data_IF_593895377872
#
_entry.id   IF_593895377872
#
_cell.length_a   1.000
_cell.length_b   1.000
_cell.length_c   1.000
_cell.angle_alpha   90.00
_cell.angle_beta   90.00
_cell.angle_gamma   90.00
#
_symmetry.space_group_name_H-M   'P 1'
#
loop_
_entity.id
_entity.type
_entity.pdbx_description
1 polymer ?
#
# COMPACT_ATOMS: atom_id res chain seq x y z
N UNK A 1 -15.66 8.35 -16.92
CA UNK A 1 -16.36 9.14 -16.55
C UNK A 1 -15.66 9.68 -15.68
N UNK A 2 -16.81 10.53 -14.61
CA UNK A 2 -16.20 11.51 -13.58
C UNK A 2 -16.70 10.45 -12.40
N UNK A 3 -16.06 9.82 -11.45
CA UNK A 3 -16.40 9.31 -10.00
C UNK A 3 -16.45 9.96 -8.75
N UNK A 4 -17.46 10.94 -8.47
CA UNK A 4 -17.18 11.74 -7.29
C UNK A 4 -18.77 11.99 -6.34
N UNK A 5 -18.42 12.15 -5.40
CA UNK A 5 -19.60 12.43 -3.88
C UNK A 5 -20.04 13.72 -3.70
N UNK A 6 -20.79 13.89 -3.67
CA UNK A 6 -21.99 15.38 -3.61
C UNK A 6 -20.64 16.36 -3.25
N UNK A 7 -20.24 16.71 -1.98
CA UNK A 7 -19.00 17.64 -1.73
C UNK A 7 -18.26 18.21 -2.91
N UNK A 8 -17.94 17.46 -4.13
CA UNK A 8 -17.01 17.42 -4.87
C UNK A 8 -17.81 17.87 -6.16
N UNK A 9 -19.30 18.29 -6.36
CA UNK A 9 -20.01 18.51 -7.45
C UNK A 9 -18.93 19.84 -8.54
N UNK A 10 -18.99 21.15 -8.08
CA UNK A 10 -18.13 21.83 -8.44
C UNK A 10 -16.65 21.30 -8.69
N UNK A 11 -16.01 20.55 -8.59
CA UNK A 11 -14.42 20.30 -9.33
C UNK A 11 -15.08 19.27 -10.32
N UNK A 12 -15.86 18.57 -10.11
CA UNK A 12 -16.43 17.70 -11.34
C UNK A 12 -16.78 18.11 -12.47
N UNK A 13 -17.63 19.28 -11.90
CA UNK A 13 -18.61 20.23 -13.19
C UNK A 13 -17.38 21.25 -13.94
N UNK A 14 -16.53 21.07 -13.36
CA UNK A 14 -14.74 21.80 -13.56
C UNK A 14 -14.73 21.21 -14.58
N UNK A 15 -14.01 19.65 -14.58
CA UNK A 15 -13.69 19.01 -15.29
C UNK A 15 -14.42 18.22 -16.34
N UNK A 16 -15.70 17.97 -16.18
CA UNK A 16 -16.82 17.82 -17.13
C UNK A 16 -16.42 18.74 -18.50
N UNK A 17 -16.23 19.45 -18.13
CA UNK A 17 -16.85 21.41 -18.76
C UNK A 17 -15.42 21.58 -19.42
N UNK A 18 -14.11 20.90 -18.37
CA UNK A 18 -12.77 21.24 -19.54
C UNK A 18 -12.69 20.50 -20.55
N UNK A 19 -13.06 18.96 -20.31
CA UNK A 19 -13.36 17.78 -21.26
C UNK A 19 -14.34 17.96 -22.74
N UNK A 20 -15.64 18.11 -22.18
CA UNK A 20 -16.62 19.33 -23.22
C UNK A 20 -16.09 20.20 -24.08
N UNK A 21 -15.36 21.24 -23.41
CA UNK A 21 -14.91 22.29 -24.07
C UNK A 21 -13.72 21.96 -25.28
N UNK A 22 -12.79 21.15 -24.98
CA UNK A 22 -11.81 20.27 -25.63
C UNK A 22 -12.19 19.22 -26.22
N UNK A 23 -12.51 18.40 -26.35
CA UNK A 23 -12.86 17.60 -27.32
C UNK A 23 -14.18 17.17 -27.57
N UNK A 24 -15.35 17.73 -27.17
CA UNK A 24 -16.71 17.34 -27.60
C UNK A 24 -17.07 16.16 -26.39
N UNK A 25 -16.51 16.05 -25.61
CA UNK A 25 -16.75 14.62 -24.74
C UNK A 25 -17.70 14.89 -23.94
N UNK A 26 -18.29 14.51 -23.60
CA UNK A 26 -19.41 14.50 -22.51
C UNK A 26 -18.82 13.40 -21.33
N UNK A 27 -18.71 13.79 -20.28
CA UNK A 27 -18.40 12.96 -19.37
C UNK A 27 -19.45 12.89 -17.81
N UNK A 28 -20.11 11.74 -17.93
CA UNK A 28 -21.25 11.76 -16.88
C UNK A 28 -20.48 12.00 -15.47
N UNK A 29 -21.37 12.55 -14.45
CA UNK A 29 -21.12 12.33 -13.17
C UNK A 29 -21.28 11.26 -12.23
N UNK A 30 -20.89 10.25 -11.61
CA UNK A 30 -21.73 9.45 -10.88
C UNK A 30 -21.35 9.24 -9.58
N UNK A 31 -21.99 8.38 -8.67
CA UNK A 31 -21.45 8.14 -6.90
C UNK A 31 -20.27 7.18 -6.95
N UNK A 32 -20.91 6.16 -7.96
CA UNK A 32 -20.58 4.49 -7.66
C UNK A 32 -19.87 4.51 -9.27
N UNK A 33 -18.82 3.43 -9.69
CA UNK A 33 -18.53 3.01 -10.41
C UNK A 33 -19.53 2.32 -11.06
N UNK A 34 -20.38 1.85 -12.20
CA UNK A 34 -21.43 1.22 -12.31
C UNK A 34 -20.74 -0.21 -13.01
N UNK A 35 -19.60 -0.12 -13.63
CA UNK A 35 -19.06 -0.98 -14.45
C UNK A 35 -17.38 -1.17 -14.12
N UNK A 36 -17.19 -2.18 -13.88
CA UNK A 36 -15.38 -2.60 -14.13
C UNK A 36 -15.07 -2.37 -15.02
N UNK A 37 -13.93 -1.60 -15.51
CA UNK A 37 -13.10 -2.05 -16.64
C UNK A 37 -13.26 -0.50 -17.21
N UNK A 38 -14.28 0.33 -16.76
CA UNK A 38 -14.40 1.59 -17.74
C UNK A 38 -14.02 2.64 -17.39
N UNK A 39 -12.57 3.51 -17.81
CA UNK A 39 -11.96 4.50 -17.25
C UNK A 39 -12.47 5.32 -16.54
N UNK A 40 -12.11 6.07 -15.65
CA UNK A 40 -12.37 6.86 -14.59
C UNK A 40 -11.46 7.54 -13.46
N UNK A 41 -12.56 8.95 -13.62
CA UNK A 41 -11.55 10.16 -12.92
C UNK A 41 -12.19 9.92 -11.99
N UNK A 42 -11.57 9.60 -10.19
CA UNK A 42 -12.09 9.69 -8.87
C UNK A 42 -11.70 10.57 -8.46
N UNK A 43 -12.62 11.75 -7.74
CA UNK A 43 -11.93 12.36 -7.03
C UNK A 43 -12.40 12.49 -5.70
N UNK A 44 -11.74 12.66 -4.89
CA UNK A 44 -11.84 12.71 -3.15
C UNK A 44 -10.35 12.00 -2.69
N UNK A 45 -11.02 11.07 -1.68
CA UNK A 45 -9.70 10.28 -0.95
C UNK A 45 -10.38 9.21 -0.45
N UNK A 46 -9.72 7.64 0.01
CA UNK A 46 -10.23 6.61 0.63
C UNK A 46 -11.19 6.89 1.54
N UNK A 47 -11.78 7.83 2.11
CA UNK A 47 -12.56 7.75 2.87
C UNK A 47 -13.80 8.20 2.23
N UNK A 48 -14.21 9.37 1.03
CA UNK A 48 -15.36 9.74 -0.03
C UNK A 48 -15.18 9.29 -1.15
N UNK A 49 -14.72 7.94 -1.77
CA UNK A 49 -14.37 7.84 -2.71
C UNK A 49 -14.17 6.18 -2.73
N UNK A 50 -15.79 5.87 -3.45
CA UNK A 50 -15.54 4.05 -3.78
C UNK A 50 -13.86 3.29 -4.42
N UNK A 51 -13.28 4.58 -5.33
CA UNK A 51 -12.81 3.87 -6.33
C UNK A 51 -11.20 4.11 -5.62
N UNK A 52 -11.17 5.14 -5.33
CA UNK A 52 -10.10 6.00 -4.76
C UNK A 52 -9.61 4.49 -3.38
N UNK A 53 -10.84 4.36 -2.14
CA UNK A 53 -10.57 3.41 -1.41
C UNK A 53 -9.98 1.91 -1.71
N UNK A 54 -10.84 1.62 -3.26
CA UNK A 54 -10.30 0.42 -3.88
C UNK A 54 -8.81 0.15 -4.29
N UNK A 55 -8.06 1.60 -4.59
CA UNK A 55 -6.90 1.68 -5.58
C UNK A 55 -6.05 2.38 -4.01
N UNK A 56 -6.20 2.58 -3.05
CA UNK A 56 -5.37 2.63 -2.02
C UNK A 56 -5.42 1.50 -0.86
N UNK A 57 -6.50 0.69 -0.69
CA UNK A 57 -6.23 -0.54 -0.24
C UNK A 57 -5.54 -1.39 -0.84
N UNK A 58 -5.18 -1.25 -2.19
CA UNK A 58 -4.37 -2.03 -3.20
C UNK A 58 -2.77 -1.37 -3.26
N UNK A 59 -2.53 -0.58 -2.20
CA UNK A 59 -1.00 0.28 -2.55
C UNK A 59 -1.00 0.92 -3.66
N UNK A 60 -2.10 1.68 -4.19
CA UNK A 60 -2.06 1.79 -5.48
C UNK A 60 -2.23 3.75 -5.77
N UNK A 61 -2.26 4.09 -4.65
CA UNK A 61 -2.73 5.23 -3.93
C UNK A 61 -2.14 5.42 -2.84
N UNK A 62 -2.02 6.72 -2.33
CA UNK A 62 -1.45 7.45 -0.67
C UNK A 62 -2.58 8.39 -0.40
N UNK A 63 -3.63 8.63 -1.34
CA UNK A 63 -4.48 9.77 -0.88
C UNK A 63 -5.52 9.56 0.12
N UNK A 64 -5.52 10.00 0.92
CA UNK A 64 -6.51 10.16 2.06
C UNK A 64 -7.14 11.54 3.02
N UNK A 65 -7.29 11.28 4.10
CA UNK A 65 -7.40 12.74 4.54
C UNK A 65 -6.44 13.19 5.46
N UNK A 66 -4.89 12.80 5.42
CA UNK A 66 -3.74 12.57 6.46
C UNK A 66 -2.93 13.44 4.64
N UNK A 67 -2.50 12.15 4.13
CA UNK A 67 -1.92 12.72 3.05
C UNK A 67 -2.72 12.79 1.90
N UNK A 68 -2.18 14.15 0.81
CA UNK A 68 -1.03 14.85 0.89
C UNK A 68 -1.26 16.19 1.97
N UNK A 69 -2.20 16.14 3.18
CA UNK A 69 -2.08 16.89 4.11
C UNK A 69 -3.57 18.36 3.54
N UNK A 70 -3.52 19.18 4.36
CA UNK A 70 -4.20 20.14 4.70
C UNK A 70 -3.79 20.80 3.35
N UNK A 71 -5.00 21.25 2.45
CA UNK A 71 -4.60 22.43 1.02
C UNK A 71 -3.74 21.26 -0.05
N UNK A 72 -3.39 20.58 0.15
CA UNK A 72 -2.31 19.40 -0.40
C UNK A 72 -3.37 19.12 -1.84
N UNK A 73 -2.71 18.47 -2.77
CA UNK A 73 -3.33 17.99 -3.95
C UNK A 73 -2.59 17.33 -4.44
N UNK A 74 -3.27 15.79 -5.26
CA UNK A 74 -2.63 14.95 -6.36
C UNK A 74 -3.05 14.45 -7.23
N UNK A 75 -2.13 14.07 -8.16
CA UNK A 75 -2.65 14.40 -9.35
C UNK A 75 -1.84 12.95 -9.96
N UNK A 76 -2.24 11.70 -10.07
CA UNK A 76 -1.82 10.42 -10.11
C UNK A 76 -2.72 9.38 -11.51
N UNK A 77 -1.89 9.15 -12.06
CA UNK A 77 -2.42 7.93 -13.23
C UNK A 77 -1.87 6.61 -12.25
N UNK A 78 -2.65 6.24 -12.34
CA UNK A 78 -3.14 4.57 -11.76
C UNK A 78 -3.14 3.40 -13.56
N UNK A 79 -2.09 3.01 -13.91
CA UNK A 79 -2.20 2.26 -14.85
C UNK A 79 -2.35 0.83 -14.30
N UNK A 80 -2.97 -0.24 -15.22
CA UNK A 80 -3.22 -1.42 -15.02
C UNK A 80 -2.58 -1.99 -16.63
N UNK A 81 -1.43 -2.89 -16.57
CA UNK A 81 -1.24 -2.80 -17.91
C UNK A 81 -2.40 -4.05 -18.27
N UNK A 82 -2.49 -4.01 -19.88
CA UNK A 82 -3.13 -5.09 -20.48
C UNK A 82 -4.88 -4.53 -20.35
N UNK A 83 -5.73 -5.50 -20.46
CA UNK A 83 -7.30 -5.52 -20.82
C UNK A 83 -7.84 -5.64 -19.83
N UNK A 84 -7.40 -5.65 -18.37
CA UNK A 84 -8.47 -6.41 -17.50
C UNK A 84 -8.28 -5.45 -16.24
N UNK A 85 -7.99 -4.23 -16.63
CA UNK A 85 -8.11 -2.83 -15.47
C UNK A 85 -8.28 -1.73 -15.67
N UNK A 86 -9.07 -0.62 -16.04
CA UNK A 86 -9.35 0.78 -16.40
C UNK A 86 -8.46 1.38 -15.98
N UNK A 87 -8.16 1.94 -16.49
CA UNK A 87 -7.03 3.26 -16.22
C UNK A 87 -8.06 4.14 -14.98
N UNK A 88 -7.31 4.47 -13.70
CA UNK A 88 -7.93 5.69 -13.31
C UNK A 88 -7.17 6.11 -13.14
N UNK A 89 -7.53 8.05 -13.33
CA UNK A 89 -6.99 9.11 -12.81
C UNK A 89 -7.32 9.67 -11.43
N UNK A 90 -6.62 9.59 -10.50
CA UNK A 90 -6.75 9.94 -8.85
C UNK A 90 -6.72 11.58 -9.53
N UNK A 91 -8.07 12.30 -8.86
CA UNK A 91 -8.16 13.60 -8.91
C UNK A 91 -8.17 13.73 -6.81
N UNK A 92 -7.06 14.05 -6.28
CA UNK A 92 -6.62 13.74 -5.12
C UNK A 92 -6.93 14.74 -4.13
N UNK A 93 -7.11 15.05 -2.98
CA UNK A 93 -6.96 15.62 -1.95
C UNK A 93 -7.42 15.49 -0.22
N UNK A 94 -6.70 15.55 0.71
CA UNK A 94 -7.05 15.41 2.08
C UNK A 94 -8.61 16.02 2.28
N UNK A 95 -8.46 17.24 2.03
CA UNK A 95 -9.87 18.47 2.17
C UNK A 95 -10.53 18.54 1.00
N UNK A 96 -11.52 19.56 0.78
CA UNK A 96 -12.39 19.82 -0.75
C UNK A 96 -11.40 21.37 -1.70
N UNK A 97 -10.07 21.85 -0.64
CA UNK A 97 -9.57 22.77 -1.33
C UNK A 97 -8.58 22.15 -1.80
N UNK A 98 -7.86 20.74 -1.13
CA UNK A 98 -6.78 19.79 -2.18
C UNK A 98 -7.79 19.27 -3.06
N UNK A 99 -8.80 18.95 -3.30
CA UNK A 99 -9.54 18.14 -4.59
C UNK A 99 -9.74 19.06 -5.49
N UNK A 100 -10.07 20.61 -5.07
CA UNK A 100 -10.21 21.53 -6.59
C UNK A 100 -9.38 21.97 -6.83
N UNK A 101 -8.10 22.09 -5.80
CA UNK A 101 -6.81 22.54 -6.88
C UNK A 101 -6.44 21.56 -8.00
N UNK A 102 -6.69 20.57 -7.51
CA UNK A 102 -6.33 19.43 -8.68
C UNK A 102 -7.23 19.46 -9.75
N UNK A 103 -8.32 19.00 -9.56
CA UNK A 103 -8.74 19.18 -10.25
C UNK A 103 -8.93 20.85 -11.29
N UNK A 104 -9.01 21.79 -10.71
CA UNK A 104 -8.42 23.17 -11.35
C UNK A 104 -7.00 22.65 -12.25
N UNK A 105 -5.83 21.82 -11.66
CA UNK A 105 -4.60 21.96 -12.34
C UNK A 105 -4.66 20.85 -13.49
N UNK A 106 -5.35 19.73 -13.23
CA UNK A 106 -6.04 18.40 -14.28
C UNK A 106 -7.15 19.40 -15.22
N UNK A 107 -7.76 20.23 -15.22
CA UNK A 107 -8.68 21.05 -16.18
C UNK A 107 -7.65 21.97 -16.87
N UNK A 108 -6.62 22.88 -16.81
CA UNK A 108 -5.76 23.58 -17.28
C UNK A 108 -4.54 22.62 -17.78
N UNK A 109 -4.46 21.13 -17.66
CA UNK A 109 -3.62 20.43 -18.44
C UNK A 109 -4.44 19.58 -19.70
N UNK A 110 -6.15 19.81 -19.85
CA UNK A 110 -6.66 19.00 -20.45
C UNK A 110 -6.94 20.47 -21.55
N UNK A 111 -6.88 21.51 -21.08
CA UNK A 111 -6.91 22.50 -22.16
C UNK A 111 -6.10 22.70 -23.00
N UNK A 112 -4.79 22.13 -22.57
CA UNK A 112 -3.31 22.57 -23.32
C UNK A 112 -3.00 20.64 -23.85
N UNK A 113 -3.93 19.85 -23.97
CA UNK A 113 -3.97 18.81 -24.68
C UNK A 113 -4.08 19.16 -26.24
N UNK A 114 -3.11 18.57 -27.30
CA UNK A 114 -3.06 18.43 -28.45
C UNK A 114 -4.34 17.02 -29.15
N UNK A 115 -4.17 16.28 -28.47
CA UNK A 115 -4.93 15.23 -28.90
C UNK A 115 -5.83 14.54 -27.06
N UNK A 116 -6.67 13.75 -27.45
CA UNK A 116 -7.46 13.54 -26.45
C UNK A 116 -6.85 11.82 -25.67
N UNK A 117 -5.70 12.14 -25.58
CA UNK A 117 -4.58 11.45 -24.43
C UNK A 117 -3.78 12.16 -23.32
N UNK A 118 -4.42 11.62 -22.54
CA UNK A 118 -3.28 12.23 -21.32
C UNK A 118 -2.26 11.26 -20.98
N UNK A 119 -1.05 11.92 -20.86
CA UNK A 119 0.21 11.12 -20.75
C UNK A 119 0.08 10.84 -19.04
N UNK A 120 0.97 10.19 -18.80
CA UNK A 120 1.15 9.09 -17.75
C UNK A 120 1.59 10.32 -16.44
N UNK A 121 0.66 10.39 -15.06
CA UNK A 121 0.60 11.87 -14.63
C UNK A 121 0.99 11.20 -12.78
N UNK A 122 1.68 12.11 -12.58
CA UNK A 122 2.30 11.68 -10.70
C UNK A 122 2.20 13.33 -10.82
N UNK A 123 1.52 13.99 -10.13
CA UNK A 123 1.64 15.87 -9.77
C UNK A 123 1.04 15.51 -8.23
N UNK A 124 2.51 15.97 -7.44
CA UNK A 124 2.26 16.45 -6.09
C UNK A 124 2.40 17.55 -5.37
N UNK A 125 1.31 18.35 -4.48
CA UNK A 125 1.35 19.39 -3.79
C UNK A 125 1.28 19.45 -2.66
N UNK A 126 2.23 19.14 -1.74
CA UNK A 126 2.12 18.87 -0.06
C UNK A 126 1.07 19.98 0.26
N UNK A 127 0.44 19.50 1.58
CA UNK A 127 0.18 20.74 2.25
C UNK A 127 1.28 21.70 3.11
N UNK A 128 0.75 22.91 3.01
CA UNK A 128 2.07 23.57 3.77
C UNK A 128 2.81 22.74 5.38
N UNK A 129 1.86 22.10 6.07
CA UNK A 129 2.78 21.49 7.16
C UNK A 129 3.25 20.44 7.02
N UNK A 130 2.66 19.77 5.71
CA UNK A 130 2.80 18.42 5.66
C UNK A 130 4.05 18.35 4.66
N UNK A 131 5.35 17.47 5.30
CA UNK A 131 6.54 17.29 5.35
C UNK A 131 6.48 15.84 4.48
N UNK A 132 7.82 16.15 3.05
CA UNK A 132 8.09 14.83 2.57
C UNK A 132 8.95 13.97 3.89
N UNK A 133 8.79 12.48 2.86
CA UNK A 133 9.50 11.34 4.00
C UNK A 133 11.07 11.35 4.09
N UNK A 134 11.46 11.63 5.39
CA UNK A 134 13.13 12.03 5.53
C UNK A 134 13.76 11.15 4.83
N UNK A 135 14.97 11.39 4.19
CA UNK A 135 16.13 10.84 3.86
C UNK A 135 16.73 9.81 4.44
N UNK A 136 17.21 10.66 6.15
CA UNK A 136 17.90 9.90 7.29
C UNK A 136 17.47 8.41 7.40
N UNK A 137 15.98 8.25 6.76
CA UNK A 137 15.12 7.14 7.24
C UNK A 137 15.54 5.92 6.22
N UNK A 138 16.20 6.56 4.90
CA UNK A 138 16.52 5.47 3.99
C UNK A 138 17.86 4.55 4.41
N UNK A 139 17.65 3.12 4.41
CA UNK A 139 18.40 2.14 4.67
C UNK A 139 19.57 2.37 3.59
N UNK A 140 21.01 1.98 3.95
CA UNK A 140 22.24 2.14 3.14
C UNK A 140 22.25 0.78 2.82
N UNK A 141 21.92 -0.06 3.54
CA UNK A 141 22.18 -1.97 2.68
C UNK A 141 20.83 -2.57 2.45
N UNK A 142 19.46 -2.05 2.87
CA UNK A 142 18.16 -2.63 3.14
C UNK A 142 18.07 -3.77 3.73
N UNK A 143 18.94 -4.39 4.57
CA UNK A 143 19.45 -4.94 5.58
C UNK A 143 19.56 -4.59 7.01
N UNK A 144 19.08 -3.77 8.02
CA UNK A 144 19.38 -3.16 8.81
C UNK A 144 18.13 -2.43 9.75
N UNK A 145 17.76 -2.79 10.87
CA UNK A 145 17.32 -1.76 11.84
C UNK A 145 17.82 -0.65 12.29
N UNK A 146 18.21 0.30 11.31
CA UNK A 146 18.47 1.45 11.47
C UNK A 146 17.97 2.06 12.34
N UNK A 147 18.20 2.92 13.83
CA UNK A 147 17.35 3.06 14.74
C UNK A 147 16.84 4.95 13.72
N UNK A 148 15.52 4.95 13.65
CA UNK A 148 15.40 6.42 13.81
C UNK A 148 15.07 7.30 14.72
N UNK A 149 16.17 9.11 14.08
CA UNK A 149 16.75 9.46 14.91
C UNK A 149 15.20 10.62 15.36
N UNK A 150 14.46 11.45 14.09
CA UNK A 150 13.71 11.91 13.64
C UNK A 150 12.72 11.51 13.13
N UNK A 151 11.21 12.00 14.27
CA UNK A 151 9.98 11.69 13.38
C UNK A 151 9.48 12.12 12.05
N UNK A 152 8.34 11.00 11.48
CA UNK A 152 8.42 11.73 9.94
C UNK A 152 7.19 12.68 10.07
N UNK A 153 7.13 13.44 10.90
CA UNK A 153 6.31 14.87 10.91
C UNK A 153 6.95 15.20 12.17
N UNK A 154 7.01 16.51 12.47
CA UNK A 154 7.51 17.11 13.56
C UNK A 154 6.79 16.71 14.45
N UNK A 155 7.16 15.61 15.96
CA UNK A 155 5.88 14.90 16.66
C UNK A 155 5.20 16.68 17.19
N UNK A 156 3.78 16.37 16.81
CA UNK A 156 2.74 17.46 17.07
C UNK A 156 3.53 18.00 18.34
N UNK A 157 3.03 19.39 18.40
CA UNK A 157 3.92 19.76 20.15
C UNK A 157 2.99 19.93 21.18
N UNK A 158 1.92 18.87 21.05
CA UNK A 158 0.64 18.15 22.05
C UNK A 158 0.99 16.91 21.23
N UNK A 159 0.17 15.72 22.35
CA UNK A 159 0.35 14.52 22.24
C UNK A 159 -0.94 14.41 20.74
N UNK A 160 -0.69 13.41 19.82
CA UNK A 160 -1.75 12.63 18.91
C UNK A 160 -3.35 12.75 19.87
N UNK A 161 -4.11 13.53 19.66
CA UNK A 161 -5.33 13.67 20.03
C UNK A 161 -5.84 12.65 18.98
N UNK A 162 -6.30 11.30 19.33
CA UNK A 162 -7.48 10.72 17.98
C UNK A 162 -9.04 11.94 18.29
N UNK A 163 -9.42 12.19 17.01
CA UNK A 163 -10.25 13.40 16.84
C UNK A 163 -11.90 12.14 17.45
N UNK A 164 -11.61 10.37 16.94
CA UNK A 164 -12.48 9.80 17.44
C UNK A 164 -13.21 9.79 18.86
N UNK A 165 -14.39 10.88 18.89
CA UNK A 165 -15.16 10.63 20.12
C UNK A 165 -16.20 9.49 20.15
N UNK A 166 -16.51 8.99 19.43
CA UNK A 166 -17.69 7.99 18.80
C UNK A 166 -18.15 8.05 17.17
N UNK A 167 -18.85 7.41 16.54
CA UNK A 167 -19.15 7.45 15.67
C UNK A 167 -18.36 6.46 14.83
N UNK A 168 -18.75 6.71 13.38
CA UNK A 168 -17.94 5.46 12.14
C UNK A 168 -16.34 5.56 12.84
N UNK A 169 -15.50 4.63 13.05
CA UNK A 169 -14.10 4.71 12.79
C UNK A 169 -13.49 4.55 11.72
N UNK A 170 -13.91 4.36 10.12
CA UNK A 170 -13.67 4.68 9.27
C UNK A 170 -13.33 5.94 8.73
N UNK A 171 -14.31 7.12 9.35
CA UNK A 171 -14.19 8.51 9.17
C UNK A 171 -12.99 9.33 9.80
N UNK A 172 -12.37 8.56 10.86
CA UNK A 172 -11.13 9.18 11.75
C UNK A 172 -10.14 8.09 11.51
N UNK A 173 -9.64 6.89 10.40
CA UNK A 173 -8.88 6.30 10.50
C UNK A 173 -8.10 7.15 9.10
N UNK A 174 -6.62 7.51 9.27
CA UNK A 174 -5.66 7.96 7.77
C UNK A 174 -4.68 7.29 8.40
N UNK A 175 -3.71 7.21 7.51
CA UNK A 175 -2.76 6.37 6.77
C UNK A 175 -2.64 4.61 7.72
N UNK A 176 -3.92 4.24 7.21
CA UNK A 176 -3.80 2.78 6.89
C UNK A 176 -2.93 1.97 6.60
N UNK A 177 -2.05 2.14 5.34
CA UNK A 177 -0.84 1.84 4.77
C UNK A 177 0.11 2.84 4.65
N UNK A 178 0.14 3.89 4.99
CA UNK A 178 1.28 4.88 5.42
C UNK A 178 1.50 4.34 6.30
N UNK A 179 3.13 5.00 6.81
CA UNK A 179 3.29 5.07 8.09
C UNK A 179 3.06 5.75 9.02
N UNK A 180 2.79 5.28 10.18
CA UNK A 180 2.41 5.94 11.29
C UNK A 180 3.77 6.72 11.79
N UNK A 181 3.66 7.84 12.52
CA UNK A 181 4.15 8.44 13.00
C UNK A 181 5.82 8.13 13.84
N UNK A 182 5.58 6.54 14.19
CA UNK A 182 6.16 5.77 14.83
C UNK A 182 7.24 4.61 14.01
N UNK A 183 6.89 4.43 12.75
CA UNK A 183 6.86 3.05 12.25
C UNK A 183 8.47 3.19 11.45
N UNK A 184 8.98 2.20 11.58
CA UNK A 184 10.19 2.38 10.87
C UNK A 184 10.22 1.80 9.71
N UNK A 185 11.18 1.73 8.81
CA UNK A 185 10.85 1.64 7.38
C UNK A 185 11.83 0.54 7.06
N UNK A 186 12.43 -0.51 8.33
CA UNK A 186 13.48 -1.39 7.77
C UNK A 186 12.67 -2.71 6.81
N UNK A 187 11.41 -2.33 6.76
CA UNK A 187 10.75 -3.90 6.02
C UNK A 187 10.70 -3.58 4.57
N UNK A 188 11.25 -2.29 3.82
CA UNK A 188 11.29 -2.39 2.49
C UNK A 188 12.53 -2.42 2.20
N UNK A 189 13.16 -2.92 0.88
CA UNK A 189 14.39 -2.78 -0.21
C UNK A 189 14.88 -1.32 -0.08
N UNK A 190 15.60 -0.67 -0.36
CA UNK A 190 16.45 0.79 -0.61
C UNK A 190 15.87 1.34 -1.65
N UNK A 191 15.48 0.45 -3.05
CA UNK A 191 14.59 0.83 -4.14
C UNK A 191 13.37 1.70 -3.86
N UNK A 192 12.53 0.24 -2.85
CA UNK A 192 11.06 0.47 -2.26
C UNK A 192 11.41 1.84 -1.57
N UNK A 193 12.19 2.12 -0.90
CA UNK A 193 11.92 2.99 0.06
C UNK A 193 12.04 4.43 -0.91
N UNK A 194 13.02 4.49 -2.13
CA UNK A 194 13.44 5.66 -2.68
C UNK A 194 11.41 5.84 -3.67
N UNK A 195 11.58 4.63 -3.88
CA UNK A 195 10.07 4.30 -4.95
C UNK A 195 8.55 5.03 -3.86
N UNK A 196 8.66 4.65 -2.91
CA UNK A 196 7.57 5.21 -1.94
C UNK A 196 7.88 6.50 -1.80
N UNK A 197 8.79 7.04 -1.17
CA UNK A 197 9.17 8.54 -1.40
C UNK A 197 9.15 9.37 -2.74
N UNK A 198 9.40 8.80 -4.22
CA UNK A 198 9.04 9.15 -5.30
C UNK A 198 6.89 9.50 -5.19
N UNK A 199 6.92 8.43 -4.96
CA UNK A 199 5.06 8.32 -5.02
C UNK A 199 4.51 8.61 -3.92
N UNK A 200 4.86 9.03 -3.19
CA UNK A 200 4.83 10.28 -1.91
C UNK A 200 4.96 11.87 -2.72
N UNK A 201 5.95 11.92 -2.77
CA UNK A 201 6.36 13.50 -3.37
C UNK A 201 6.01 14.08 -5.23
N UNK A 202 5.59 12.93 -5.47
CA UNK A 202 5.74 13.01 -6.92
C UNK A 202 7.15 13.68 -7.82
N UNK A 203 7.67 13.73 -7.20
CA UNK A 203 9.14 14.69 -7.48
C UNK A 203 10.49 13.93 -8.50
N UNK A 204 10.91 14.45 -9.52
CA UNK A 204 11.79 14.41 -10.31
C UNK A 204 13.43 13.33 -9.98
N UNK A 205 13.49 14.51 -8.55
CA UNK A 205 14.78 14.37 -8.72
C UNK A 205 15.02 12.63 -7.62
N UNK A 206 13.28 12.07 -6.67
CA UNK A 206 13.03 11.40 -5.86
C UNK A 206 13.14 9.64 -6.76
N UNK A 207 12.13 9.52 -8.09
CA UNK A 207 12.13 9.30 -9.26
C UNK A 207 13.65 8.79 -10.00
N UNK A 208 14.62 9.85 -9.97
CA UNK A 208 16.09 9.47 -10.49
C UNK A 208 16.69 8.81 -9.86
N UNK A 209 16.34 8.91 -8.21
CA UNK A 209 17.06 7.99 -7.26
C UNK A 209 16.60 7.26 -7.09
N UNK A 210 15.06 6.50 -7.13
CA UNK A 210 14.60 5.10 -7.24
C UNK A 210 15.08 4.29 -8.04
N UNK A 211 15.32 4.96 -9.77
CA UNK A 211 15.82 4.53 -10.72
C UNK A 211 17.07 3.96 -10.52
N UNK A 212 18.07 4.85 -9.98
CA UNK A 212 19.59 4.54 -9.15
C UNK A 212 19.65 3.73 -8.71
N UNK A 213 18.77 3.77 -7.85
CA UNK A 213 19.01 2.12 -6.45
C UNK A 213 18.61 1.05 -7.37
N UNK A 214 17.48 0.81 -8.11
CA UNK A 214 16.83 -0.21 -8.73
C UNK A 214 18.30 -0.59 -9.56
N UNK A 215 19.07 0.27 -10.85
CA UNK A 215 19.64 -0.06 -11.52
C UNK A 215 21.23 -1.10 -10.62
N UNK A 216 21.66 -0.36 -9.73
CA UNK A 216 22.56 -0.29 -9.14
C UNK A 216 22.33 -1.74 -7.88
N UNK A 217 20.80 -2.53 -7.62
CA UNK A 217 20.56 -3.50 -6.80
C UNK A 217 20.81 -4.52 -8.07
N UNK A 218 20.18 -4.20 -9.08
CA UNK A 218 20.53 -5.33 -10.25
C UNK A 218 21.97 -5.72 -10.46
N UNK A 219 22.71 -4.57 -10.72
CA UNK A 219 24.69 -4.82 -11.43
C UNK A 219 24.90 -5.88 -10.05
N UNK A 220 24.64 -5.26 -9.27
CA UNK A 220 25.41 -5.90 -7.91
C UNK A 220 24.75 -7.03 -7.33
N UNK A 221 24.00 -7.60 -7.74
CA UNK A 221 22.90 -8.99 -7.77
C UNK A 221 21.94 -8.83 -6.56
N UNK A 222 21.54 -7.65 -5.89
CA UNK A 222 21.28 -7.78 -4.84
C UNK A 222 19.60 -7.62 -4.93
N UNK A 223 19.26 -7.75 -5.80
CA UNK A 223 17.29 -7.71 -6.41
C UNK A 223 17.06 -8.97 -6.31
N UNK A 224 18.41 -9.83 -7.05
CA UNK A 224 17.78 -11.50 -7.14
C UNK A 224 18.30 -12.21 -5.44
N UNK A 225 18.18 -11.72 -4.84
CA UNK A 225 18.62 -12.14 -3.42
C UNK A 225 17.58 -11.29 -2.05
N UNK A 226 17.12 -10.34 -2.59
CA UNK A 226 15.63 -10.14 -1.56
C UNK A 226 15.05 -11.16 -1.02
N UNK A 227 15.38 -10.68 0.46
CA UNK A 227 14.67 -11.38 1.05
C UNK A 227 12.77 -11.11 1.08
N UNK A 228 12.12 -12.72 0.73
CA UNK A 228 10.96 -12.42 0.66
C UNK A 228 9.96 -11.92 1.00
N UNK A 229 10.44 -10.94 2.09
CA UNK A 229 9.26 -10.02 3.11
C UNK A 229 9.74 -8.96 2.56
N UNK A 230 10.75 -8.34 2.06
CA UNK A 230 10.88 -6.90 1.47
C UNK A 230 10.60 -6.85 0.27
N UNK A 231 10.42 -8.08 -0.61
CA UNK A 231 10.18 -7.95 -2.00
C UNK A 231 8.58 -7.55 -2.58
N UNK A 232 7.79 -7.79 -1.63
CA UNK A 232 6.12 -7.18 -1.85
C UNK A 232 6.00 -6.07 -2.89
N UNK A 233 6.76 -4.81 -1.76
CA UNK A 233 7.06 -3.69 -2.36
C UNK A 233 6.98 -2.99 -3.98
N UNK A 234 8.41 -4.22 -3.93
CA UNK A 234 8.95 -3.74 -5.18
C UNK A 234 8.14 -4.06 -6.23
N UNK A 235 7.41 -4.95 -6.43
CA UNK A 235 6.39 -5.46 -7.34
C UNK A 235 5.45 -4.39 -7.91
N UNK A 236 4.96 -3.89 -6.40
CA UNK A 236 3.76 -2.94 -6.21
C UNK A 236 3.90 -1.18 -6.90
N UNK A 237 5.20 -0.80 -6.40
CA UNK A 237 5.86 0.39 -7.36
C UNK A 237 6.28 0.36 -8.33
N UNK A 238 6.69 -0.58 -8.93
CA UNK A 238 7.50 -1.10 -10.07
C UNK A 238 6.03 -1.30 -11.05
N UNK A 239 5.00 -1.48 -10.95
CA UNK A 239 3.79 -1.57 -11.77
C UNK A 239 3.41 -0.23 -11.92
N UNK A 240 3.07 0.19 -10.58
CA UNK A 240 2.85 2.08 -10.68
C UNK A 240 3.36 3.13 -11.12
N UNK A 241 4.90 2.84 -10.75
CA UNK A 241 6.26 4.02 -11.17
C UNK A 241 6.65 3.60 -12.44
N UNK A 242 6.93 2.14 -12.68
CA UNK A 242 7.77 2.48 -13.78
C UNK A 242 6.98 2.96 -15.59
N UNK A 243 5.90 3.42 -15.43
CA UNK A 243 5.69 4.17 -16.69
C UNK A 243 5.72 5.53 -16.76
N UNK A 244 6.88 5.84 -15.65
CA UNK A 244 7.20 7.50 -15.20
C UNK A 244 8.33 8.02 -16.51
N UNK A 245 8.19 8.93 -16.34
CA UNK A 245 9.34 9.46 -17.49
C UNK A 245 11.28 9.46 -16.56
N UNK A 246 10.60 8.85 -15.09
CA UNK A 246 11.84 8.96 -15.38
C UNK A 246 12.83 7.86 -15.39
N UNK A 247 12.47 6.91 -16.08
CA UNK A 247 12.73 5.18 -16.53
C UNK A 247 12.92 5.37 -18.37
N UNK A 248 13.80 5.46 -18.84
CA UNK A 248 13.93 5.48 -20.08
C UNK A 248 13.61 3.90 -20.50
N UNK A 249 13.33 3.16 -22.09
CA UNK A 249 13.11 2.22 -22.17
C UNK A 249 14.11 1.43 -22.15
N UNK A 250 15.27 1.18 -22.13
CA UNK A 250 16.69 0.13 -21.61
C UNK A 250 16.35 0.01 -20.68
N UNK A 251 15.92 0.99 -19.72
CA UNK A 251 16.05 0.94 -17.75
C UNK A 251 14.53 0.16 -17.87
N UNK A 252 13.53 -0.10 -17.99
CA UNK A 252 12.11 -0.42 -17.90
C UNK A 252 12.21 -2.00 -18.84
N UNK A 253 13.19 -2.18 -19.60
CA UNK A 253 13.46 -3.92 -20.12
C UNK A 253 14.62 -3.91 -19.07
N UNK A 254 15.42 -3.53 -18.76
CA UNK A 254 16.53 -4.08 -17.60
C UNK A 254 15.53 -4.24 -16.67
N UNK A 255 14.97 -3.73 -15.58
CA UNK A 255 14.29 -4.13 -14.28
C UNK A 255 12.99 -4.61 -14.50
N UNK A 256 12.58 -4.85 -15.50
CA UNK A 256 11.42 -6.06 -15.56
C UNK A 256 11.83 -7.11 -15.81
N UNK A 257 12.95 -7.46 -16.52
CA UNK A 257 13.52 -8.46 -16.49
C UNK A 257 14.30 -9.09 -15.22
N UNK A 258 15.18 -7.78 -14.31
CA UNK A 258 15.50 -8.65 -13.50
C UNK A 258 14.13 -9.29 -12.57
N UNK A 259 13.24 -8.68 -12.51
CA UNK A 259 12.25 -8.49 -11.22
C UNK A 259 11.59 -9.85 -11.87
N UNK A 260 11.56 -10.14 -13.51
CA UNK A 260 10.84 -11.64 -13.60
C UNK A 260 12.15 -12.76 -13.10
N UNK A 261 13.57 -12.29 -13.62
CA UNK A 261 14.37 -13.58 -13.23
C UNK A 261 14.03 -13.63 -11.86
N UNK A 262 14.08 -12.63 -10.43
CA UNK A 262 14.05 -12.60 -9.02
C UNK A 262 12.67 -13.71 -9.14
N UNK A 263 11.73 -13.60 -9.69
CA UNK A 263 9.88 -14.11 -9.46
C UNK A 263 10.18 -15.74 -10.20
N UNK A 264 11.56 -16.00 -10.43
CA UNK A 264 11.85 -17.38 -11.09
C UNK A 264 12.59 -18.14 -10.55
N UNK A 265 13.64 -17.61 -9.61
CA UNK A 265 14.84 -17.92 -9.28
C UNK A 265 14.91 -17.64 -7.67
N UNK A 266 14.36 -16.71 -7.36
CA UNK A 266 14.63 -16.25 -5.71
C UNK A 266 13.26 -16.44 -4.75
N UNK A 267 12.20 -16.21 -5.48
CA UNK A 267 10.85 -16.05 -4.91
C UNK A 267 9.82 -16.39 -5.97
N UNK A 268 8.76 -16.80 -5.32
CA UNK A 268 7.68 -16.86 -6.01
C UNK A 268 7.47 -18.34 -6.58
N UNK A 269 7.85 -18.19 -8.26
CA UNK A 269 7.65 -19.68 -8.93
C UNK A 269 8.66 -20.42 -8.55
N UNK A 270 9.95 -20.14 -8.04
CA UNK A 270 11.24 -20.78 -7.31
C UNK A 270 10.14 -21.58 -5.77
N UNK A 271 9.44 -21.20 -5.60
CA UNK A 271 8.57 -21.67 -4.37
C UNK A 271 7.44 -22.35 -5.25
N UNK A 272 7.46 -22.41 -6.21
CA UNK A 272 5.44 -23.15 -6.97
C UNK A 272 5.14 -24.59 -5.98
N UNK A 273 6.13 -25.13 -6.22
CA UNK A 273 6.21 -26.59 -5.88
C UNK A 273 5.64 -26.80 -4.12
N UNK A 274 6.59 -25.85 -3.20
CA UNK A 274 6.28 -26.15 -1.84
C UNK A 274 4.98 -25.49 -1.34
N UNK A 275 4.51 -24.09 -2.35
CA UNK A 275 3.54 -23.73 -2.34
C UNK A 275 2.36 -24.44 -2.44
N UNK A 276 2.21 -25.40 -3.99
CA UNK A 276 1.28 -26.51 -3.98
C UNK A 276 1.14 -27.45 -3.16
N UNK A 277 2.27 -27.71 -2.00
CA UNK A 277 2.02 -29.20 -1.52
C UNK A 277 1.79 -28.88 -0.29
N UNK A 278 2.08 -27.63 0.26
CA UNK A 278 1.28 -26.54 1.11
C UNK A 278 -0.28 -26.51 1.43
N UNK A 279 -0.94 -26.57 -0.03
CA UNK A 279 -2.13 -26.43 0.15
C UNK A 279 -2.86 -27.77 0.07
N UNK A 280 -2.24 -28.83 0.38
CA UNK A 280 -3.25 -30.48 0.93
C UNK A 280 -2.78 -30.57 2.12
N UNK A 281 -1.57 -30.07 2.89
CA UNK A 281 -0.72 -30.21 4.43
C UNK A 281 -2.20 -29.79 5.62
N UNK A 282 -2.61 -30.98 6.35
CA UNK A 282 -2.96 -30.20 7.31
C UNK A 282 -2.18 -29.81 8.71
N UNK A 283 -1.97 -28.45 8.57
CA UNK A 283 -1.24 -28.09 9.67
C UNK A 283 -1.13 -26.17 9.55
N UNK A 284 -0.61 -25.48 10.13
CA UNK A 284 0.22 -24.28 10.81
C UNK A 284 0.46 -23.31 9.68
N UNK A 285 0.10 -22.25 9.78
CA UNK A 285 0.29 -21.03 8.59
C UNK A 285 1.55 -21.03 8.48
N UNK A 286 2.03 -21.30 7.83
CA UNK A 286 3.56 -20.83 7.38
C UNK A 286 4.16 -19.15 7.05
N UNK A 287 4.86 -18.57 7.58
CA UNK A 287 4.65 -17.19 7.04
C UNK A 287 5.83 -17.00 6.41
N UNK A 288 7.05 -17.48 5.87
CA UNK A 288 7.94 -17.45 4.79
C UNK A 288 7.25 -18.30 3.60
N UNK A 289 6.74 -19.32 3.72
CA UNK A 289 5.61 -19.83 2.61
C UNK A 289 4.61 -18.88 1.99
N UNK A 290 3.72 -17.91 3.00
CA UNK A 290 2.87 -17.45 3.16
C UNK A 290 3.67 -15.87 1.93
N UNK A 291 4.61 -15.01 2.49
CA UNK A 291 5.06 -14.27 1.61
C UNK A 291 5.85 -14.52 0.46
N UNK A 292 6.20 -16.21 0.11
CA UNK A 292 7.01 -16.68 -0.90
C UNK A 292 5.32 -16.92 -2.00
N UNK A 293 3.73 -17.23 -1.61
CA UNK A 293 3.15 -17.11 -2.42
C UNK A 293 2.05 -16.05 -2.18
N UNK A 294 2.47 -14.64 -1.78
CA UNK A 294 2.18 -13.35 -2.19
C UNK A 294 2.89 -12.80 -2.91
N UNK A 295 4.35 -12.68 -2.99
CA UNK A 295 5.26 -12.31 -4.02
C UNK A 295 5.00 -13.08 -5.84
N UNK A 296 4.17 -14.32 -5.41
CA UNK A 296 3.67 -15.19 -6.86
C UNK A 296 2.76 -14.42 -7.33
N UNK A 297 1.77 -14.41 -6.35
CA UNK A 297 0.45 -13.63 -6.20
C UNK A 297 0.66 -12.44 -7.17
N UNK A 298 1.17 -11.55 -6.62
CA UNK A 298 1.59 -9.88 -7.17
C UNK A 298 2.60 -10.19 -8.51
N UNK A 299 3.60 -10.64 -8.64
CA UNK A 299 4.08 -10.89 -9.65
C UNK A 299 3.64 -11.41 -11.04
N UNK A 300 3.09 -12.72 -10.92
CA UNK A 300 2.41 -13.21 -11.84
C UNK A 300 1.07 -12.62 -12.04
N UNK A 301 0.51 -11.97 -11.39
CA UNK A 301 -0.67 -11.11 -11.72
C UNK A 301 -0.13 -9.93 -12.58
N UNK A 302 0.95 -9.42 -12.35
CA UNK A 302 1.51 -8.16 -13.35
C UNK A 302 2.06 -8.70 -14.45
N UNK A 303 2.57 -10.41 -14.53
CA UNK A 303 3.05 -10.56 -15.94
C UNK A 303 2.38 -11.54 -16.73
N UNK A 304 0.95 -11.96 -16.01
CA UNK A 304 0.29 -12.02 -16.78
C UNK A 304 -0.96 -10.86 -17.34
N UNK A 305 -1.00 -9.85 -16.89
CA UNK A 305 -1.32 -7.90 -17.16
C UNK A 305 -0.64 -7.89 -18.35
N UNK A 306 0.99 -7.77 -18.11
CA UNK A 306 2.22 -7.73 -19.10
C UNK A 306 2.74 -8.11 -20.54
N UNK A 307 1.71 -9.85 -19.92
CA UNK A 307 2.29 -10.58 -21.89
C UNK A 307 0.88 -11.25 -21.59
N UNK A 308 1.01 -11.82 -23.00
CA UNK A 308 0.07 -13.18 -23.27
C UNK A 308 -0.04 -14.22 -22.75
N UNK A 309 1.02 -14.81 -21.61
CA UNK A 309 1.56 -15.97 -21.63
C UNK A 309 0.28 -15.91 -20.64
N UNK A 310 -0.38 -17.22 -20.85
CA UNK A 310 -1.36 -17.79 -19.60
C UNK A 310 -0.96 -18.26 -18.58
N UNK A 311 0.29 -19.01 -18.69
CA UNK A 311 0.75 -19.60 -17.73
C UNK A 311 1.06 -18.73 -16.15
N UNK A 312 1.38 -16.94 -16.55
CA UNK A 312 1.55 -16.51 -15.52
C UNK A 312 -0.10 -16.84 -14.38
N UNK A 313 -1.16 -17.08 -14.82
CA UNK A 313 -2.46 -16.65 -14.49
C UNK A 313 -2.85 -17.94 -13.83
N UNK A 314 -2.03 -18.81 -14.30
CA UNK A 314 -1.98 -20.52 -13.44
C UNK A 314 -1.11 -20.38 -12.06
N UNK A 315 0.01 -19.77 -12.34
CA UNK A 315 0.97 -19.68 -11.30
C UNK A 315 0.24 -18.57 -10.44
N UNK A 316 -0.45 -17.61 -10.45
CA UNK A 316 -1.48 -16.42 -9.72
C UNK A 316 -2.46 -17.56 -8.98
N UNK A 317 -2.90 -18.43 -9.72
CA UNK A 317 -4.16 -18.84 -9.15
C UNK A 317 -3.69 -20.51 -8.26
N UNK A 318 -2.33 -20.71 -8.29
CA UNK A 318 -1.65 -21.61 -7.25
C UNK A 318 -1.42 -20.60 -6.23
N UNK A 319 -1.13 -19.55 -5.84
CA UNK A 319 -0.85 -18.95 -4.82
C UNK A 319 -2.09 -18.42 -4.09
N UNK A 320 -3.62 -17.83 -5.09
CA UNK A 320 -4.40 -18.16 -4.70
C UNK A 320 -4.77 -19.38 -4.26
N UNK A 321 -4.82 -20.51 -4.01
CA UNK A 321 -5.43 -21.83 -3.58
C UNK A 321 -4.43 -21.90 -2.40
N UNK A 322 -3.21 -21.48 -2.39
CA UNK A 322 -2.47 -21.83 -0.68
C UNK A 322 -3.38 -21.18 -0.16
N UNK A 323 -3.36 -19.49 -0.11
CA UNK A 323 -3.83 -18.78 1.03
C UNK A 323 -5.65 -19.09 1.41
N UNK A 324 -6.52 -19.96 -0.01
CA UNK A 324 -7.51 -20.36 0.80
C UNK A 324 -7.80 -21.28 1.12
N UNK A 325 -6.67 -22.30 1.10
CA UNK A 325 -6.67 -22.96 2.35
C UNK A 325 -6.11 -23.44 3.35
N UNK A 326 -5.41 -21.78 3.28
CA UNK A 326 -4.82 -21.50 5.08
C UNK A 326 -6.39 -21.23 6.03
N UNK A 327 -7.83 -21.00 5.28
CA UNK A 327 -8.83 -20.68 6.28
C UNK A 327 -8.58 -21.94 7.35
N UNK A 328 -9.09 -21.69 8.32
CA UNK A 328 -9.18 -22.14 9.79
C UNK A 328 -7.99 -23.13 10.31
N UNK A 329 -6.67 -22.52 9.94
CA UNK A 329 -5.39 -22.98 10.49
C UNK A 329 -5.16 -22.00 11.52
N UNK A 330 -3.83 -22.39 12.13
CA UNK A 330 -3.73 -21.06 13.31
C UNK A 330 -2.25 -20.49 12.70
N UNK A 331 -1.65 -20.15 13.93
CA UNK A 331 -0.18 -19.82 13.85
C UNK A 331 0.65 -21.32 14.53
N UNK A 332 1.75 -21.30 13.69
CA UNK A 332 2.65 -22.12 14.58
C UNK A 332 2.79 -21.73 16.47
N UNK A 333 2.60 -22.75 17.74
CA UNK A 333 2.91 -22.27 18.74
C UNK A 333 4.70 -22.26 18.65
N UNK A 334 4.77 -20.95 18.21
CA UNK A 334 6.39 -20.57 18.44
C UNK A 334 6.92 -19.43 19.60
N UNK A 335 7.25 -19.52 19.97
CA UNK A 335 7.44 -18.60 20.92
C UNK A 335 7.58 -17.18 20.61
N UNK A 336 7.34 -16.88 19.43
CA UNK A 336 7.14 -16.08 18.66
C UNK A 336 5.95 -15.26 18.51
N UNK A 337 5.54 -14.40 19.97
CA UNK A 337 4.52 -13.91 19.48
C UNK A 337 3.70 -12.89 18.78
N UNK A 338 4.84 -11.99 18.30
CA UNK A 338 4.94 -11.35 17.04
C UNK A 338 4.20 -11.95 15.64
N UNK A 339 4.69 -13.51 16.32
CA UNK A 339 4.03 -14.10 14.77
C UNK A 339 2.39 -14.23 14.63
N UNK A 340 1.46 -14.03 15.48
CA UNK A 340 0.07 -13.67 15.38
C UNK A 340 0.16 -12.69 14.13
N UNK A 341 0.42 -11.64 14.39
CA UNK A 341 0.28 -10.28 14.26
C UNK A 341 0.83 -10.25 12.42
N UNK A 342 2.11 -10.59 12.04
CA UNK A 342 3.32 -10.63 11.55
C UNK A 342 2.37 -11.65 9.97
N UNK A 343 2.02 -12.77 10.64
CA UNK A 343 1.21 -13.83 9.69
C UNK A 343 0.12 -13.41 9.43
N UNK A 344 -0.98 -12.78 10.19
CA UNK A 344 -2.53 -12.15 9.44
C UNK A 344 -2.09 -10.96 8.86
N UNK A 345 -0.90 -10.32 8.98
CA UNK A 345 -0.59 -8.84 8.12
C UNK A 345 -0.21 -9.64 6.35
N UNK A 346 0.07 -10.78 6.38
CA UNK A 346 0.58 -11.40 5.19
C UNK A 346 -0.68 -11.69 4.57
N UNK A 347 -2.16 -12.68 5.09
CA UNK A 347 -3.08 -13.38 4.60
C UNK A 347 -4.00 -12.05 4.57
N UNK A 348 -3.91 -10.78 5.32
CA UNK A 348 -4.68 -9.64 5.75
C UNK A 348 -4.77 -8.78 4.08
N UNK A 349 -3.31 -8.87 3.87
CA UNK A 349 -2.68 -8.40 2.53
C UNK A 349 -2.90 -8.72 1.06
N UNK A 350 -3.23 -10.65 1.47
CA UNK A 350 -3.81 -11.44 0.29
C UNK A 350 -5.61 -10.92 -0.03
N UNK A 351 -6.12 -11.17 1.51
CA UNK A 351 -7.72 -11.14 1.14
C UNK A 351 -7.55 -9.49 0.81
N UNK A 352 -7.32 -8.60 1.22
CA UNK A 352 -7.51 -6.94 0.36
C UNK A 352 -7.08 -6.78 -1.26
N UNK A 353 -6.05 -7.70 -1.55
CA UNK A 353 -6.12 -7.86 -3.14
C UNK A 353 -6.99 -8.35 -3.97
N UNK A 354 -7.88 -9.61 -3.16
CA UNK A 354 -8.23 -10.52 -4.03
C UNK A 354 -9.54 -10.58 -3.70
N UNK A 355 -10.34 -10.48 -2.63
CA UNK A 355 -11.52 -10.93 -2.07
C UNK A 355 -12.11 -9.51 -0.61
N UNK A 356 -11.82 -8.26 -1.06
CA UNK A 356 -11.90 -6.96 -0.17
C UNK A 356 -13.18 -7.14 0.15
N UNK A 357 -13.90 -7.73 -0.44
CA UNK A 357 -15.67 -7.76 -0.22
C UNK A 357 -15.99 -9.24 1.40
N UNK A 358 -15.08 -10.17 1.01
CA UNK A 358 -15.27 -10.83 2.09
C UNK A 358 -14.40 -10.92 3.49
N UNK A 359 -13.77 -9.98 3.85
CA UNK A 359 -12.91 -9.27 4.71
C UNK A 359 -14.31 -9.30 6.23
N UNK A 360 -15.25 -8.26 5.74
CA UNK A 360 -15.93 -8.04 6.63
C UNK A 360 -16.52 -9.59 7.43
N UNK A 361 -16.73 -10.92 6.50
CA UNK A 361 -17.64 -11.87 6.68
C UNK A 361 -16.71 -12.77 7.33
N UNK A 362 -15.27 -12.93 7.08
CA UNK A 362 -14.41 -14.16 7.28
C UNK A 362 -14.43 -14.36 8.32
N UNK A 363 -14.78 -15.66 9.13
CA UNK A 363 -14.75 -16.29 10.27
C UNK A 363 -13.19 -16.33 11.14
N UNK A 364 -12.11 -16.70 10.09
CA UNK A 364 -10.75 -17.26 10.30
C UNK A 364 -10.50 -15.59 10.86
N UNK A 365 -10.72 -15.07 9.85
CA UNK A 365 -9.88 -13.90 9.87
C UNK A 365 -10.07 -12.73 11.16
N UNK A 366 -11.77 -13.18 11.55
CA UNK A 366 -12.16 -12.22 12.92
C UNK A 366 -11.73 -13.08 13.94
N UNK A 367 -11.42 -14.63 13.85
CA UNK A 367 -11.11 -15.49 14.92
C UNK A 367 -9.48 -14.67 15.25
N UNK A 368 -8.94 -14.49 14.31
CA UNK A 368 -7.42 -14.15 14.67
C UNK A 368 -6.81 -12.80 14.76
N UNK A 369 -7.75 -11.73 14.30
CA UNK A 369 -7.71 -10.58 14.68
C UNK A 369 -8.37 -10.95 16.41
N UNK A 370 -8.86 -11.24 16.43
CA UNK A 370 -9.42 -11.35 18.24
C UNK A 370 -8.20 -12.04 19.24
N UNK A 371 -7.22 -12.77 18.62
CA UNK A 371 -6.21 -13.53 19.18
C UNK A 371 -5.02 -12.38 19.61
N UNK A 372 -5.18 -11.30 18.30
CA UNK A 372 -4.23 -10.29 17.84
C UNK A 372 -3.98 -9.33 19.41
N UNK A 373 -5.94 -9.08 19.92
CA UNK A 373 -6.31 -8.26 20.73
C UNK A 373 -5.51 -9.06 21.94
N UNK A 374 -6.17 -10.60 22.10
CA UNK A 374 -5.96 -11.22 23.60
C UNK A 374 -4.09 -10.98 23.73
N UNK A 375 -3.64 -10.77 23.09
CA UNK A 375 -1.76 -10.33 22.74
C UNK A 375 -1.29 -9.41 23.33
N UNK A 376 -2.17 -8.31 23.77
CA UNK A 376 -1.88 -6.62 23.95
C UNK A 376 -2.34 -6.53 25.01
N UNK A 377 -1.24 -6.26 26.62
CA UNK A 377 -1.51 -5.80 27.82
C UNK A 377 -2.26 -4.46 27.94
N UNK A 378 -3.02 -3.77 28.82
CA UNK A 378 -3.17 -2.70 29.13
C UNK A 378 -3.02 -1.83 29.25
N UNK A 379 -1.32 -1.72 29.14
CA UNK A 379 -0.10 -0.82 29.05
C UNK A 379 -0.08 -0.51 27.58
N UNK A 380 -0.28 -1.25 26.65
CA UNK A 380 -0.15 -0.88 25.35
C UNK A 380 1.13 -1.47 24.83
N UNK A 381 1.75 -2.67 25.81
CA UNK A 381 2.74 -3.33 25.21
C UNK A 381 2.70 -5.21 24.58
N UNK A 382 3.04 -5.67 24.04
CA UNK A 382 2.97 -6.87 23.71
C UNK A 382 2.92 -8.07 24.74
N UNK A 383 2.43 -9.14 24.63
CA UNK A 383 3.01 -10.27 25.60
C UNK A 383 4.51 -10.84 25.06
N UNK A 384 5.18 -9.89 25.99
CA UNK A 384 6.77 -11.04 25.47
C UNK A 384 6.85 -12.51 25.35
N UNK A 385 7.91 -12.69 24.08
CA UNK A 385 8.34 -14.45 23.80
C UNK A 385 9.36 -14.41 23.66
N UNK A 386 10.23 -15.55 23.75
CA UNK A 386 11.33 -15.59 23.19
C UNK A 386 11.77 -14.74 22.38
N UNK A 387 11.15 -14.55 21.09
CA UNK A 387 11.49 -14.27 20.10
C UNK A 387 11.20 -12.65 19.54
N UNK A 388 10.17 -11.85 20.96
CA UNK A 388 9.51 -10.72 20.87
C UNK A 388 9.86 -9.50 22.07
N UNK A 389 10.86 -8.44 22.02
CA UNK A 389 10.55 -7.72 22.45
C UNK A 389 9.18 -6.56 22.99
N UNK A 390 9.60 -5.57 24.08
CA UNK A 390 8.85 -4.76 24.44
C UNK A 390 8.60 -3.24 23.14
N UNK A 391 9.27 -3.35 22.71
CA UNK A 391 9.77 -2.42 21.05
C UNK A 391 8.65 -3.09 19.77
N UNK A 392 8.12 -4.01 19.72
CA UNK A 392 7.64 -4.40 18.91
C UNK A 392 5.85 -4.37 19.32
N UNK A 393 5.12 -3.85 17.66
CA UNK A 393 3.99 -4.15 17.94
C UNK A 393 3.16 -3.91 16.30
N UNK A 394 2.02 -4.34 16.30
CA UNK A 394 1.35 -4.38 15.30
C UNK A 394 0.68 -3.35 15.07
N UNK A 395 0.96 -2.25 14.90
CA UNK A 395 0.32 -1.20 14.67
C UNK A 395 -0.17 -0.55 13.59
N UNK A 396 0.09 -0.48 12.70
CA UNK A 396 -0.75 -0.73 11.41
C UNK A 396 -2.02 -2.07 11.16
N UNK A 397 -1.09 -2.86 11.64
CA UNK A 397 -2.25 -4.07 11.45
C UNK A 397 -3.86 -3.78 12.24
N UNK A 398 -3.76 -3.39 13.30
CA UNK A 398 -4.73 -3.38 14.22
C UNK A 398 -5.94 -1.88 13.74
N UNK A 399 -4.96 -0.59 12.76
CA UNK A 399 -5.71 0.13 12.25
C UNK A 399 -6.33 -0.39 10.88
N UNK A 400 -5.71 -0.93 10.01
CA UNK A 400 -6.29 -2.07 9.28
C UNK A 400 -7.55 -2.58 9.84
N UNK A 401 -7.62 -3.76 10.33
CA UNK A 401 -8.47 -4.23 11.07
C UNK A 401 -9.67 -3.43 11.65
N UNK A 402 -8.98 -2.06 12.30
CA UNK A 402 -10.36 -1.18 12.80
C UNK A 402 -11.04 -0.91 11.66
N UNK A 403 -10.40 -0.58 10.53
CA UNK A 403 -10.83 0.13 9.29
C UNK A 403 -11.93 -1.07 8.51
N UNK A 404 -11.67 -2.22 8.31
CA UNK A 404 -11.52 -3.15 7.30
C UNK A 404 -12.52 -3.69 7.65
N UNK A 405 -12.83 -4.22 9.39
CA UNK A 405 -13.75 -4.57 10.23
C UNK A 405 -15.07 -3.88 10.75
N UNK A 406 -15.16 -2.39 10.61
CA UNK A 406 -15.67 -1.19 11.08
C UNK A 406 -15.52 -1.02 12.91
N UNK A 407 -14.58 -1.90 13.20
CA UNK A 407 -14.42 -2.55 14.63
C UNK A 407 -13.74 -1.73 15.94
N UNK A 408 -14.02 -0.57 16.45
CA UNK A 408 -13.45 0.36 17.36
C UNK A 408 -12.34 -0.40 18.30
N UNK A 409 -12.73 -1.77 18.49
CA UNK A 409 -12.21 -2.34 18.97
C UNK A 409 -10.38 -2.38 19.25
N UNK A 410 -9.91 -2.48 18.04
CA UNK A 410 -8.61 -2.65 17.01
C UNK A 410 -8.23 -1.12 17.30
N UNK A 411 -8.92 0.51 16.98
CA UNK A 411 -8.44 1.34 17.20
C UNK A 411 -8.06 1.71 18.59
N UNK A 412 -8.75 1.06 19.53
CA UNK A 412 -8.29 1.52 20.73
C UNK A 412 -7.35 0.64 21.20
N UNK A 413 -6.60 -1.06 20.96
CA UNK A 413 -5.56 -1.22 20.95
C UNK A 413 -4.54 -0.63 20.26
N UNK A 414 -4.77 0.17 18.94
CA UNK A 414 -3.57 0.93 18.68
C UNK A 414 -2.89 2.30 19.31
N UNK A 415 -4.32 2.74 19.94
CA UNK A 415 -3.87 3.78 20.75
C UNK A 415 -3.54 3.73 22.36
N UNK A 416 -3.49 2.72 22.82
CA UNK A 416 -2.75 1.94 23.75
C UNK A 416 -1.89 1.93 24.20
N UNK A 417 -0.67 1.39 22.22
CA UNK A 417 0.76 1.65 22.12
C UNK A 417 0.81 3.04 22.24
N UNK A 418 0.26 4.05 21.46
CA UNK A 418 0.53 5.35 21.50
C UNK A 418 1.11 6.18 22.98
N UNK A 419 0.12 5.70 23.52
CA UNK A 419 -0.34 6.49 24.56
C UNK A 419 1.02 5.20 25.49
N UNK A 420 1.45 4.48 25.50
CA UNK A 420 2.81 3.99 25.89
C UNK A 420 3.64 4.57 25.30
N UNK A 421 4.20 4.70 24.15
CA UNK A 421 5.28 5.69 23.59
C UNK A 421 5.24 7.04 24.39
N UNK A 422 4.29 7.77 24.42
CA UNK A 422 4.18 9.13 25.53
C UNK A 422 4.46 8.84 26.30
N UNK A 423 4.47 8.02 27.34
CA UNK A 423 4.87 6.94 28.89
C UNK A 423 6.42 7.43 28.72
N UNK A 424 7.42 7.61 27.42
CA UNK A 424 8.84 7.24 27.60
C UNK A 424 9.47 5.91 26.94
N UNK A 425 8.28 5.57 26.39
CA UNK A 425 9.13 4.14 25.25
C UNK A 425 9.56 4.96 24.38
N UNK A 426 10.63 4.79 23.72
CA UNK A 426 11.61 5.59 22.70
C UNK A 426 10.95 5.18 21.21
N UNK A 427 10.55 3.65 21.34
CA UNK A 427 10.43 3.33 19.96
C UNK A 427 9.46 2.73 19.61
N UNK A 428 8.49 2.61 18.54
CA UNK A 428 7.34 1.51 17.88
C UNK A 428 8.37 1.13 16.88
N UNK A 429 8.66 -0.21 17.02
CA UNK A 429 9.21 -0.91 16.17
C UNK A 429 7.90 -2.27 15.46
N UNK A 430 7.62 -1.52 14.16
CA UNK A 430 6.61 -2.11 13.81
C UNK A 430 7.31 -3.35 13.11
N UNK A 431 6.09 -4.58 13.18
CA UNK A 431 6.85 -6.16 12.78
C UNK A 431 7.65 -5.87 11.58
N UNK A 432 8.79 -6.34 11.74
CA UNK A 432 9.49 -7.17 10.28
C UNK A 432 8.58 -7.98 9.85
N UNK A 433 8.20 -8.12 8.77
CA UNK A 433 8.34 -9.90 8.20
C UNK A 433 9.94 -10.21 8.52
N UNK A 434 11.04 -9.35 8.41
CA UNK A 434 12.34 -9.93 8.60
C UNK A 434 12.79 -9.51 10.02
N UNK A 435 12.21 -11.04 10.77
CA UNK A 435 13.27 -11.56 11.55
C UNK A 435 14.13 -12.50 10.73
N UNK A 436 15.43 -11.73 10.58
CA UNK A 436 16.98 -12.99 10.54
C UNK A 436 18.28 -12.01 10.69
N UNK A 437 19.26 -12.76 11.03
CA UNK A 437 20.12 -12.04 11.69
C UNK A 437 21.25 -11.96 10.17
#
# INVERSE_FOLDING_TARGET
>A
MIVASPQYETAAALLATAVAERFGVILPRVEECPEPGRAVLALGCLIDNAVIRTAYLRYRTLVDRWYPGEDGSVLQSIHCPGSEGAPILVVGGSDGAGVMAAAKRLATRIGSLTEPRLPWLLDVVLGKRHLPLPEDRIDVLGTATSPVITPESRVPDGPYVSAYAGGNVQDHLLRLRMFGPHVDNCHFSRSSQFGLRFLYTGCRADGNRYRQALLTEIQQGVLHQLYHYKSIRMFQLWELLSPSDAFADDDRCTITAAIREYLTTGTGIAAVARIRDACTGKGIFNRHLACDALNLWLGADYFARLTSDSSWREHRDVAAAYFASQAGTDVPITGLTEGYFSYLSVYLEWMVLTRPEAICDDPHLRQWAERCIGLVANQGTMVVGVQTDEARFGYSLMRQLAFLLADGRYLTIANLREQAVHRGMDRLAEFSGGQAY
#
